data_IF_460980484107
#
_entry.id   IF_460980484107
#
_cell.length_a   1.000
_cell.length_b   1.000
_cell.length_c   1.000
_cell.angle_alpha   90.00
_cell.angle_beta   90.00
_cell.angle_gamma   90.00
#
_symmetry.space_group_name_H-M   'P 1'
#
loop_
_entity.id
_entity.type
_entity.pdbx_description
1 polymer ?
#
# COMPACT_ATOMS: atom_id res chain seq x y z
N UNK A 1 12.80 -9.85 16.69
CA UNK A 1 12.19 -10.02 15.07
C UNK A 1 13.00 -9.06 14.36
N UNK A 2 13.81 -8.94 13.40
CA UNK A 2 14.80 -7.85 12.52
C UNK A 2 13.92 -7.88 11.17
N UNK A 3 13.52 -6.69 11.05
CA UNK A 3 12.51 -6.67 9.36
C UNK A 3 13.58 -6.42 8.44
N UNK A 4 13.81 -7.30 7.47
CA UNK A 4 14.56 -6.60 6.50
C UNK A 4 13.81 -5.69 5.58
N UNK A 5 15.05 -4.86 5.80
CA UNK A 5 14.05 -3.59 4.70
C UNK A 5 13.86 -4.10 3.06
N UNK A 6 12.37 -3.90 2.18
CA UNK A 6 12.96 -4.72 0.78
C UNK A 6 13.42 -3.33 -0.03
N UNK A 7 13.88 -4.02 -0.46
CA UNK A 7 14.79 -3.31 -1.82
C UNK A 7 13.84 -2.51 -3.19
N UNK A 8 13.21 -3.76 -2.90
CA UNK A 8 12.28 -4.42 -4.56
C UNK A 8 10.82 -4.35 -4.21
N UNK A 9 10.28 -4.10 -5.51
CA UNK A 9 8.55 -4.03 -5.26
C UNK A 9 7.92 -4.93 -5.91
N UNK A 10 6.71 -6.02 -5.58
CA UNK A 10 6.17 -7.08 -6.27
C UNK A 10 5.78 -5.75 -7.78
N UNK A 11 5.84 -7.14 -9.25
CA UNK A 11 5.48 -6.83 -9.78
C UNK A 11 3.75 -7.20 -10.05
N UNK A 12 3.08 -7.07 -11.19
CA UNK A 12 1.93 -7.81 -11.88
C UNK A 12 2.38 -9.39 -12.16
N UNK A 13 1.40 -10.21 -11.60
CA UNK A 13 1.83 -11.49 -12.09
C UNK A 13 2.25 -11.83 -10.47
N UNK A 14 2.74 -11.25 -9.61
CA UNK A 14 4.07 -11.86 -8.42
C UNK A 14 3.14 -12.73 -7.50
N UNK A 15 2.87 -13.56 -7.32
CA UNK A 15 1.98 -14.49 -6.39
C UNK A 15 2.89 -14.76 -5.11
N UNK A 16 2.27 -13.95 -3.37
CA UNK A 16 2.40 -14.40 -2.19
C UNK A 16 1.77 -15.07 -1.58
N UNK A 17 1.51 -16.51 -0.72
CA UNK A 17 0.36 -16.76 0.33
C UNK A 17 0.46 -16.28 1.28
N UNK A 18 -0.78 -16.36 2.19
CA UNK A 18 -0.97 -15.59 3.42
C UNK A 18 -0.14 -16.51 4.93
N UNK A 19 0.31 -15.38 5.33
CA UNK A 19 1.00 -16.58 7.23
C UNK A 19 0.39 -18.11 6.82
N UNK A 20 -0.41 -18.40 7.33
CA UNK A 20 -1.78 -19.23 7.54
C UNK A 20 -1.48 -20.41 6.20
N UNK A 21 -1.18 -19.69 5.08
CA UNK A 21 -1.24 -20.89 3.81
C UNK A 21 -2.53 -20.73 3.10
N UNK A 22 -3.18 -20.73 3.61
CA UNK A 22 -5.33 -20.79 3.04
C UNK A 22 -5.31 -19.84 1.70
N UNK A 23 -4.75 -18.91 1.76
CA UNK A 23 -4.88 -17.83 0.56
C UNK A 23 -4.01 -17.71 -0.30
N UNK A 24 -4.08 -17.54 -1.66
CA UNK A 24 -3.07 -17.16 -2.43
C UNK A 24 -3.07 -15.72 -3.33
N UNK A 25 -2.26 -15.04 -3.21
CA UNK A 25 -2.53 -13.81 -3.47
C UNK A 25 -1.64 -13.66 -4.73
N UNK A 26 -2.37 -12.87 -6.08
CA UNK A 26 -1.45 -12.88 -7.05
C UNK A 26 -2.27 -10.92 -7.27
N UNK A 27 -0.65 -10.54 -6.95
CA UNK A 27 -0.54 -9.24 -7.34
C UNK A 27 -0.83 -8.76 -8.92
N UNK A 28 -1.87 -7.42 -8.87
CA UNK A 28 -2.25 -6.71 -10.12
C UNK A 28 -1.20 -5.94 -10.28
N UNK A 29 -0.70 -5.26 -9.17
CA UNK A 29 0.09 -4.04 -9.01
C UNK A 29 0.56 -3.16 -8.07
N UNK A 30 1.36 -2.08 -7.56
CA UNK A 30 1.78 -1.16 -6.29
C UNK A 30 0.68 -0.46 -6.59
N UNK A 31 -0.16 -0.15 -5.47
CA UNK A 31 -1.02 0.57 -5.34
C UNK A 31 -0.52 1.61 -3.53
N UNK A 32 -0.87 2.88 -3.32
CA UNK A 32 -1.11 3.72 -2.60
C UNK A 32 -2.35 3.93 -1.54
N UNK A 33 -2.13 3.69 -0.25
CA UNK A 33 -3.31 3.55 0.14
C UNK A 33 -3.75 5.32 0.98
N UNK A 34 -5.13 5.16 0.45
CA UNK A 34 -5.46 6.85 1.17
C UNK A 34 -6.54 7.04 2.01
N UNK A 35 -6.78 6.96 3.23
CA UNK A 35 -8.01 7.56 4.13
C UNK A 35 -8.64 8.57 3.43
N UNK A 36 -9.73 8.03 3.56
CA UNK A 36 -10.78 9.19 3.94
C UNK A 36 -11.16 10.04 5.18
N UNK A 37 -10.55 10.91 4.90
CA UNK A 37 -10.81 11.96 6.51
C UNK A 37 -12.40 11.52 7.25
N UNK A 38 -13.28 11.72 5.70
CA UNK A 38 -15.03 11.48 6.22
C UNK A 38 -15.22 10.35 6.45
N UNK A 39 -14.58 9.28 6.69
CA UNK A 39 -15.09 8.14 6.64
C UNK A 39 -14.64 7.27 8.39
N UNK A 40 -13.91 8.43 8.87
CA UNK A 40 -12.90 7.90 9.98
C UNK A 40 -14.35 7.69 11.24
N UNK A 41 -14.04 6.87 12.19
CA UNK A 41 -14.74 6.46 13.50
C UNK A 41 -14.28 7.87 14.15
N UNK A 42 -15.19 8.05 15.05
CA UNK A 42 -14.75 9.56 16.10
C UNK A 42 -13.70 8.69 17.24
N UNK A 43 -12.78 10.18 17.54
CA UNK A 43 -12.75 11.07 16.93
C UNK A 43 -12.11 11.95 16.00
N UNK A 44 -12.38 12.15 14.82
CA UNK A 44 -12.01 13.00 13.64
C UNK A 44 -11.90 14.62 14.04
N UNK A 45 -11.83 14.76 15.23
CA UNK A 45 -12.06 16.14 15.79
C UNK A 45 -10.78 16.84 16.40
N UNK A 46 -10.18 18.07 16.00
CA UNK A 46 -9.35 18.45 17.00
C UNK A 46 -9.97 18.69 18.33
N UNK A 47 -8.93 17.91 19.14
CA UNK A 47 -9.09 17.54 20.18
C UNK A 47 -10.15 18.65 21.44
N UNK A 48 -9.33 19.87 20.81
CA UNK A 48 -10.29 20.96 20.82
C UNK A 48 -11.75 21.11 21.36
N UNK A 49 -11.97 20.53 20.21
CA UNK A 49 -13.46 20.54 19.51
C UNK A 49 -14.78 19.21 19.94
N UNK A 50 -13.70 18.44 21.09
CA UNK A 50 -14.62 17.22 21.71
C UNK A 50 -15.88 16.68 20.87
N UNK A 51 -15.84 16.58 19.67
CA UNK A 51 -16.64 16.54 18.80
C UNK A 51 -16.34 16.16 17.48
N UNK A 52 -17.35 15.89 16.18
CA UNK A 52 -16.99 16.09 14.65
C UNK A 52 -17.40 17.01 13.97
N UNK A 53 -15.99 17.81 14.13
CA UNK A 53 -16.02 18.69 13.33
C UNK A 53 -16.58 19.32 12.29
N UNK A 54 -16.92 20.37 12.07
CA UNK A 54 -18.37 20.97 11.09
C UNK A 54 -17.71 21.30 10.07
N UNK A 55 -18.24 20.26 9.12
CA UNK A 55 -17.72 20.34 7.82
C UNK A 55 -17.49 21.72 6.99
N UNK A 56 -17.68 22.70 7.59
CA UNK A 56 -17.30 24.30 7.18
C UNK A 56 -16.23 24.77 7.60
N UNK A 57 -15.20 24.14 8.44
CA UNK A 57 -14.22 24.43 9.49
C UNK A 57 -13.28 23.53 9.20
N UNK A 58 -13.24 22.57 8.36
CA UNK A 58 -12.30 21.20 7.97
C UNK A 58 -10.84 21.85 6.61
N UNK A 59 -10.41 22.12 6.93
CA UNK A 59 -9.15 22.68 6.26
C UNK A 59 -8.67 21.69 6.17
N UNK A 60 -8.05 21.70 4.88
CA UNK A 60 -7.31 20.37 4.17
C UNK A 60 -7.86 19.06 3.29
N UNK A 61 -6.94 18.35 2.59
CA UNK A 61 -7.71 17.48 2.08
C UNK A 61 -7.92 16.29 2.39
N UNK A 62 -9.51 16.01 1.63
CA UNK A 62 -9.79 15.05 1.71
C UNK A 62 -9.59 13.24 1.75
N UNK A 63 -8.84 13.10 0.88
CA UNK A 63 -7.81 12.11 0.56
C UNK A 63 -6.47 11.97 1.54
N UNK A 64 -6.29 11.38 2.45
CA UNK A 64 -4.56 11.64 3.36
C UNK A 64 -3.92 10.41 3.40
N UNK A 65 -2.93 10.52 2.96
CA UNK A 65 -2.21 8.99 2.84
C UNK A 65 -2.12 8.56 4.04
N UNK A 66 -2.06 7.17 3.49
CA UNK A 66 -2.33 6.15 5.03
C UNK A 66 -0.47 6.36 5.97
N UNK A 67 -0.40 6.81 6.60
CA UNK A 67 0.96 6.69 7.46
C UNK A 67 1.48 5.86 7.88
N UNK A 68 0.28 4.67 8.91
CA UNK A 68 0.37 3.74 8.98
C UNK A 68 1.01 2.38 7.78
N UNK A 69 0.32 2.60 6.65
CA UNK A 69 1.17 1.79 5.26
C UNK A 69 2.10 2.60 4.20
N UNK A 70 2.42 3.74 5.42
CA UNK A 70 3.23 4.67 4.26
C UNK A 70 4.89 3.85 4.17
N UNK A 71 4.84 2.96 5.30
CA UNK A 71 6.19 2.81 5.50
C UNK A 71 6.49 1.06 4.80
N UNK A 72 4.96 0.42 3.97
CA UNK A 72 5.08 -0.75 4.00
C UNK A 72 4.50 -0.53 2.36
N UNK A 73 5.19 -1.64 1.71
CA UNK A 73 4.52 -1.88 0.14
C UNK A 73 2.92 -2.59 0.48
N UNK A 74 2.39 -1.69 -0.62
CA UNK A 74 0.70 -2.15 -0.79
C UNK A 74 0.18 -2.55 -1.83
N UNK A 75 -0.33 -3.50 -2.23
CA UNK A 75 -0.25 -4.06 -2.96
C UNK A 75 -2.39 -4.28 -3.75
N UNK A 76 -2.42 -4.03 -4.53
CA UNK A 76 -3.50 -4.53 -5.30
C UNK A 76 -3.99 -5.68 -5.89
N UNK A 77 -4.39 -7.03 -5.19
CA UNK A 77 -4.32 -8.53 -5.61
C UNK A 77 -5.44 -8.63 -5.85
N UNK A 78 -5.45 -9.86 -6.61
CA UNK A 78 -6.50 -11.03 -6.77
C UNK A 78 -6.66 -12.28 -5.18
N UNK A 79 -7.00 -12.42 -4.64
CA UNK A 79 -7.42 -13.83 -3.83
C UNK A 79 -7.74 -14.41 -4.34
N UNK A 80 -6.91 -15.90 -3.86
CA UNK A 80 -7.31 -17.16 -4.49
C UNK A 80 -7.67 -17.91 -2.70
N UNK A 81 -8.96 -18.72 -2.82
CA UNK A 81 -9.12 -19.56 -1.88
C UNK A 81 -9.12 -20.74 -2.06
N UNK A 82 -8.63 -22.04 -1.27
CA UNK A 82 -8.25 -23.50 -1.56
C UNK A 82 -9.46 -23.91 -2.39
N UNK A 83 -10.66 -23.10 -2.15
CA UNK A 83 -11.90 -23.74 -2.83
C UNK A 83 -12.19 -23.53 -4.40
N UNK A 84 -11.21 -22.12 -5.07
CA UNK A 84 -11.33 -21.37 -5.86
C UNK A 84 -12.08 -20.70 -5.90
N UNK A 85 -12.66 -19.76 -4.70
CA UNK A 85 -13.43 -18.70 -4.92
C UNK A 85 -12.11 -17.57 -4.86
N UNK A 86 -12.35 -16.49 -5.76
CA UNK A 86 -11.91 -15.32 -6.55
C UNK A 86 -11.76 -13.99 -6.16
N UNK A 87 -11.53 -13.13 -5.46
CA UNK A 87 -11.84 -11.59 -4.77
C UNK A 87 -10.91 -10.97 -5.56
N UNK A 88 -11.41 -9.67 -4.78
CA UNK A 88 -10.17 -8.50 -5.06
C UNK A 88 -9.88 -7.73 -4.20
N UNK A 89 -8.79 -7.40 -3.56
CA UNK A 89 -8.45 -6.54 -2.16
C UNK A 89 -7.57 -6.00 -2.32
N UNK A 90 -6.49 -5.20 -0.87
CA UNK A 90 -5.91 -4.36 -1.28
C UNK A 90 -4.83 -4.86 -0.03
N UNK A 91 -3.95 -5.31 -0.29
CA UNK A 91 -2.88 -5.88 0.81
C UNK A 91 -1.38 -5.22 1.04
N UNK A 92 -1.89 -4.89 2.54
CA UNK A 92 0.18 -4.08 2.85
C UNK A 92 0.79 -4.97 3.32
N UNK A 93 1.88 -5.02 3.26
CA UNK A 93 2.55 -6.45 3.97
C UNK A 93 3.53 -5.45 4.79
N UNK A 94 2.47 -5.73 5.86
CA UNK A 94 3.58 -4.71 7.37
C UNK A 94 4.81 -5.88 7.27
N UNK A 95 5.15 -6.62 7.08
CA UNK A 95 6.11 -7.40 7.58
C UNK A 95 7.36 -7.30 6.79
N UNK A 96 7.38 -6.42 5.94
CA UNK A 96 8.10 -5.79 5.08
C UNK A 96 8.37 -4.06 5.07
N UNK A 97 9.75 -3.69 5.32
CA UNK A 97 9.62 -2.10 5.18
C UNK A 97 10.67 -1.53 3.82
N UNK A 98 10.04 -0.78 3.54
CA UNK A 98 10.38 -0.02 2.26
C UNK A 98 11.61 0.91 2.39
N UNK A 99 12.51 0.55 1.79
CA UNK A 99 13.92 1.14 2.26
C UNK A 99 14.22 3.28 1.68
N UNK A 100 14.98 3.76 2.41
CA UNK A 100 14.48 5.44 2.30
C UNK A 100 14.07 5.72 1.20
N UNK A 101 14.48 5.71 0.09
CA UNK A 101 14.54 6.19 -1.10
C UNK A 101 13.13 5.73 -1.88
N UNK A 102 13.06 4.15 -1.84
CA UNK A 102 11.23 3.77 -2.38
C UNK A 102 10.59 4.21 -1.29
N UNK A 103 10.56 4.45 -0.19
CA UNK A 103 9.51 4.93 0.56
C UNK A 103 9.29 6.31 0.60
N UNK A 104 10.18 6.87 -0.47
CA UNK A 104 10.21 8.46 -0.34
C UNK A 104 9.44 8.85 -1.67
N UNK A 105 9.30 7.62 -2.88
CA UNK A 105 8.78 7.52 -4.24
C UNK A 105 7.21 7.45 -3.48
N UNK A 106 7.25 6.30 -3.03
CA UNK A 106 5.67 5.38 -2.29
C UNK A 106 4.45 6.38 -2.17
N UNK A 107 5.19 7.10 -1.11
CA UNK A 107 4.20 7.97 -0.96
C UNK A 107 5.14 9.83 -1.56
N UNK A 108 4.76 10.04 -2.39
CA UNK A 108 5.43 11.53 -3.14
C UNK A 108 4.64 12.73 -2.69
N UNK A 109 4.77 13.75 -1.80
CA UNK A 109 4.36 14.91 -1.77
C UNK A 109 4.62 15.82 -2.16
N UNK A 110 4.04 16.30 -3.56
CA UNK A 110 4.94 17.40 -4.65
C UNK A 110 3.81 18.41 -4.73
N UNK A 111 3.93 19.77 -5.44
CA UNK A 111 3.38 20.92 -5.64
C UNK A 111 2.37 20.06 -7.22
N UNK A 112 1.36 20.67 -7.45
CA UNK A 112 0.17 19.91 -8.35
C UNK A 112 1.16 20.42 -9.77
N UNK A 113 1.95 21.19 -10.17
CA UNK A 113 2.81 21.79 -11.25
C UNK A 113 3.86 20.65 -11.30
N UNK A 114 4.93 20.01 -10.32
CA UNK A 114 5.53 19.28 -10.38
C UNK A 114 5.10 18.37 -11.23
N UNK A 115 6.31 17.49 -11.77
CA UNK A 115 6.49 16.06 -12.18
C UNK A 115 6.43 15.12 -10.86
N UNK A 116 6.26 14.01 -11.21
CA UNK A 116 6.47 12.82 -10.19
C UNK A 116 8.00 12.40 -10.45
N UNK A 117 8.33 12.25 -9.11
CA UNK A 117 9.76 11.33 -9.49
C UNK A 117 9.64 9.90 -10.01
N UNK A 118 10.50 9.67 -10.94
CA UNK A 118 10.92 8.35 -11.38
C UNK A 118 11.06 7.47 -10.20
N UNK A 119 10.81 6.24 -10.44
CA UNK A 119 10.70 4.81 -9.88
C UNK A 119 12.23 4.55 -9.47
N UNK A 120 13.04 4.59 -8.26
CA UNK A 120 14.61 4.17 -8.22
C UNK A 120 15.04 3.19 -9.01
N UNK A 121 16.10 3.26 -9.43
CA UNK A 121 16.38 1.95 -10.52
C UNK A 121 16.65 0.64 -9.50
N UNK A 122 16.57 -0.56 -10.26
CA UNK A 122 16.57 -1.48 -9.66
C UNK A 122 15.84 -2.16 -8.43
N UNK A 123 13.96 -1.40 -8.67
CA UNK A 123 13.02 -1.29 -7.31
C UNK A 123 12.15 -2.18 -8.06
N UNK A 124 12.27 -2.46 -9.54
CA UNK A 124 11.29 -3.35 -9.61
C UNK A 124 11.71 -5.14 -9.96
N UNK A 125 11.39 -5.84 -9.46
CA UNK A 125 11.53 -7.52 -9.04
C UNK A 125 11.86 -7.51 -10.98
N UNK A 126 12.82 -8.64 -11.34
CA UNK A 126 12.55 -8.87 -12.68
C UNK A 126 10.94 -9.80 -12.97
N UNK A 127 10.69 -9.86 -13.88
CA UNK A 127 9.50 -11.19 -13.84
C UNK A 127 10.36 -12.20 -13.76
N UNK A 128 9.53 -13.27 -12.66
CA UNK A 128 10.03 -14.59 -13.02
C UNK A 128 9.76 -15.14 -14.20
N UNK A 129 11.60 -15.88 -14.57
CA UNK A 129 11.16 -16.60 -15.71
C UNK A 129 10.35 -17.34 -16.09
N UNK A 130 9.74 -18.21 -17.26
CA UNK A 130 8.73 -19.01 -16.47
C UNK A 130 9.16 -20.34 -17.15
N UNK A 131 10.25 -20.66 -16.96
CA UNK A 131 10.96 -21.63 -17.48
C UNK A 131 11.64 -22.71 -15.72
N UNK A 132 10.95 -22.31 -14.41
CA UNK A 132 11.07 -23.21 -13.63
C UNK A 132 10.01 -23.65 -12.82
N UNK A 133 8.91 -24.31 -13.52
CA UNK A 133 7.95 -25.02 -13.13
C UNK A 133 8.50 -26.62 -13.96
N UNK A 134 9.37 -27.70 -12.94
CA UNK A 134 9.19 -28.92 -12.88
C UNK A 134 8.00 -29.57 -13.52
#
# INVERSE_FOLDING_TARGET
>A
MEIEPSSQLLIGGDAFSSPGGRFLYVVSGPVCRLFDREQLPWPSCSLLWRGKQPSWNRVGCRFVADLAAARCPSYAVVGLDANGLRWEDVITLYGEMLVADLRRWWITRKPVSAPFPGLPAGSLRPPLDPVLCP
#
